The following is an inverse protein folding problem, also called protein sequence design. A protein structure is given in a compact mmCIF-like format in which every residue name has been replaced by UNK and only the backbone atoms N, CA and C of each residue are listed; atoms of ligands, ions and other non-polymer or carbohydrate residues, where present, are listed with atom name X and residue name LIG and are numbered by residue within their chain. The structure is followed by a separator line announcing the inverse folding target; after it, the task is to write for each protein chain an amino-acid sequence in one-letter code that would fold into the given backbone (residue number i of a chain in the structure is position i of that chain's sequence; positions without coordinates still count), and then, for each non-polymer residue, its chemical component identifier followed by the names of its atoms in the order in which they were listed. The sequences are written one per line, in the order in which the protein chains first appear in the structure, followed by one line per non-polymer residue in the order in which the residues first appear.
data_IF_103064444640
#
_entry.id   IF_103064444640
#
_cell.length_a   1.000
_cell.length_b   1.000
_cell.length_c   1.000
_cell.angle_alpha   90.00
_cell.angle_beta   90.00
_cell.angle_gamma   90.00
#
_symmetry.space_group_name_H-M   'P 1'
#
loop_
_entity.id
_entity.type
_entity.pdbx_description
1 polymer ?
#
# COMPACT_ATOMS: atom_id res chain seq x y z
N UNK A 1 0.60 16.78 -5.17
CA UNK A 1 0.33 17.41 -4.18
C UNK A 1 1.05 17.62 -2.89
N UNK A 2 0.82 19.11 -2.86
CA UNK A 2 1.96 19.43 -1.62
C UNK A 2 1.77 18.24 -0.62
N UNK A 3 2.74 17.77 0.40
CA UNK A 3 2.53 17.65 2.05
C UNK A 3 1.81 17.96 2.75
N UNK A 4 1.11 19.27 2.75
CA UNK A 4 0.01 19.66 3.58
C UNK A 4 -1.25 19.31 2.82
N UNK A 5 -1.77 19.32 1.75
CA UNK A 5 -2.54 18.68 1.26
C UNK A 5 -2.78 16.82 1.21
N UNK A 6 -1.44 16.10 1.31
CA UNK A 6 -1.37 15.07 1.51
C UNK A 6 -1.84 14.52 3.05
N UNK A 7 -1.45 15.29 4.38
CA UNK A 7 -1.75 15.55 5.35
C UNK A 7 -3.23 15.63 5.64
N UNK A 8 -3.73 16.95 5.26
CA UNK A 8 -5.42 16.82 5.34
C UNK A 8 -5.94 15.94 4.79
N UNK A 9 -5.76 15.61 3.79
CA UNK A 9 -6.62 13.89 3.50
C UNK A 9 -6.70 12.69 4.32
N UNK A 10 -5.24 12.60 4.96
CA UNK A 10 -5.01 11.79 6.17
C UNK A 10 -5.81 12.15 7.34
N UNK A 11 -5.92 13.40 7.75
CA UNK A 11 -6.85 14.08 8.78
C UNK A 11 -8.19 13.94 8.23
N UNK A 12 -8.62 13.73 7.19
CA UNK A 12 -10.27 13.19 6.72
C UNK A 12 -10.37 12.35 6.52
N UNK A 13 -9.85 11.24 6.61
CA UNK A 13 -9.76 10.12 6.65
C UNK A 13 -9.53 9.10 8.19
N UNK A 14 -9.32 10.23 9.42
CA UNK A 14 -9.24 9.57 10.58
C UNK A 14 -10.05 9.95 10.83
N UNK A 15 -10.64 11.06 10.64
CA UNK A 15 -12.07 12.18 10.74
C UNK A 15 -13.04 10.85 10.79
N UNK A 16 -13.54 10.46 9.06
CA UNK A 16 -14.66 9.14 8.32
C UNK A 16 -14.45 8.31 9.35
N UNK A 17 -13.09 7.83 9.89
CA UNK A 17 -13.53 6.67 10.58
C UNK A 17 -13.63 6.54 12.31
N UNK A 18 -12.92 7.92 12.34
CA UNK A 18 -13.63 8.35 13.97
C UNK A 18 -15.12 8.28 14.20
N UNK A 19 -16.17 8.72 13.34
CA UNK A 19 -17.23 9.06 13.94
C UNK A 19 -17.77 7.95 12.89
N UNK A 20 -17.54 7.49 12.24
CA UNK A 20 -17.96 6.51 11.67
C UNK A 20 -18.39 5.63 12.39
N UNK A 21 -16.96 4.52 13.79
CA UNK A 21 -17.60 3.60 14.31
C UNK A 21 -17.95 4.46 16.07
N UNK A 22 -18.33 5.27 15.86
CA UNK A 22 -18.89 6.34 17.02
C UNK A 22 -20.11 6.33 16.85
N UNK A 23 -20.46 6.66 15.84
CA UNK A 23 -21.58 8.06 15.35
C UNK A 23 -22.45 7.77 14.13
N UNK A 24 -21.95 6.25 13.74
CA UNK A 24 -22.80 5.32 12.67
C UNK A 24 -22.59 6.15 11.07
N UNK A 25 -21.85 7.30 11.18
CA UNK A 25 -21.88 8.25 10.12
C UNK A 25 -21.22 7.68 8.64
N UNK A 26 -22.25 7.66 7.23
CA UNK A 26 -21.52 7.66 6.14
C UNK A 26 -21.08 8.57 5.63
N UNK A 27 -19.60 8.34 4.71
CA UNK A 27 -18.88 9.28 4.41
C UNK A 27 -18.99 8.64 3.02
N UNK A 28 -19.61 9.07 1.78
CA UNK A 28 -18.92 8.85 0.44
C UNK A 28 -18.50 10.16 -0.06
N UNK A 29 -17.36 9.75 0.09
CA UNK A 29 -15.98 10.63 -0.38
C UNK A 29 -15.80 10.78 -1.40
N UNK A 30 -16.73 11.30 -2.46
CA UNK A 30 -15.80 11.31 -3.85
C UNK A 30 -14.78 11.86 -4.18
N UNK A 31 -13.77 11.52 -4.92
CA UNK A 31 -12.50 12.06 -4.95
C UNK A 31 -12.71 12.88 -5.74
N UNK A 32 -12.27 14.28 -5.37
CA UNK A 32 -12.80 15.64 -5.88
C UNK A 32 -11.36 15.79 -6.31
N UNK A 33 -10.67 15.22 -7.92
CA UNK A 33 -9.64 15.36 -8.14
C UNK A 33 -8.76 17.04 -7.24
N UNK A 34 -9.80 17.99 -8.12
CA UNK A 34 -9.50 19.21 -8.17
C UNK A 34 -9.14 20.07 -7.06
N UNK A 35 -9.48 20.00 -5.90
CA UNK A 35 -8.71 20.53 -4.59
C UNK A 35 -8.76 19.86 -2.99
N UNK A 36 -8.10 20.17 -2.26
CA UNK A 36 -8.29 19.50 -1.12
C UNK A 36 -9.35 20.71 -0.15
N UNK A 37 -10.07 19.98 0.67
CA UNK A 37 -11.01 20.83 1.81
C UNK A 37 -9.79 22.02 2.63
N UNK A 38 -10.65 22.65 2.82
CA UNK A 38 -10.01 23.13 4.47
C UNK A 38 -10.52 22.36 5.90
N UNK A 39 -11.73 22.03 5.79
CA UNK A 39 -12.66 21.26 6.77
C UNK A 39 -13.58 19.92 6.50
N UNK A 40 -13.35 19.02 7.22
CA UNK A 40 -14.08 18.02 6.65
C UNK A 40 -15.21 18.30 7.12
N UNK A 41 -16.63 17.60 5.68
CA UNK A 41 -17.80 17.97 6.00
C UNK A 41 -18.71 16.75 6.42
N UNK A 42 -19.62 16.73 6.90
CA UNK A 42 -20.74 15.97 7.09
C UNK A 42 -21.98 16.33 6.48
N UNK A 43 -22.59 15.89 5.60
CA UNK A 43 -24.09 16.44 5.61
C UNK A 43 -25.01 15.21 5.70
N UNK A 44 -26.14 15.82 6.04
CA UNK A 44 -27.12 14.72 6.19
C UNK A 44 -28.79 15.33 5.96
N UNK A 45 -28.77 14.80 4.71
CA UNK A 45 -29.48 15.02 3.69
C UNK A 45 -31.01 15.91 3.87
N UNK A 46 -30.70 17.19 4.21
CA UNK A 46 -32.25 17.70 4.58
C UNK A 46 -32.46 17.11 6.52
N UNK A 47 -32.21 16.50 7.16
CA UNK A 47 -32.55 16.28 8.21
C UNK A 47 -31.95 16.54 9.50
N UNK A 48 -32.81 17.95 9.61
CA UNK A 48 -32.08 19.18 10.14
C UNK A 48 -32.02 18.46 11.90
N UNK A 49 -33.00 18.06 12.52
CA UNK A 49 -33.06 17.61 13.71
C UNK A 49 -31.99 16.45 14.20
N UNK A 50 -32.04 15.57 13.29
CA UNK A 50 -30.75 14.98 13.01
C UNK A 50 -29.25 15.45 13.44
N UNK A 51 -29.27 16.72 12.45
CA UNK A 51 -27.65 17.66 12.78
C UNK A 51 -27.34 18.44 13.42
N UNK A 52 -29.09 18.96 14.53
CA UNK A 52 -28.78 19.74 15.64
C UNK A 52 -28.55 18.49 16.62
N UNK A 53 -29.39 17.24 16.80
CA UNK A 53 -28.73 16.26 17.81
C UNK A 53 -27.56 15.84 18.00
N UNK A 54 -27.08 15.35 16.52
CA UNK A 54 -25.44 14.93 16.11
C UNK A 54 -24.07 16.32 16.71
N UNK A 55 -24.67 17.32 16.30
CA UNK A 55 -24.04 18.42 16.72
C UNK A 55 -23.67 18.91 18.42
N UNK A 56 -24.72 18.71 19.36
CA UNK A 56 -24.78 18.60 20.40
C UNK A 56 -24.73 17.34 21.21
N UNK A 57 -24.22 16.13 20.69
CA UNK A 57 -23.45 14.71 20.82
C UNK A 57 -22.48 15.39 20.89
N UNK A 58 -21.74 15.95 19.53
CA UNK A 58 -20.33 15.53 19.49
C UNK A 58 -19.39 16.91 20.51
N UNK A 59 -20.54 17.76 20.68
CA UNK A 59 -19.69 19.07 21.43
C UNK A 59 -19.80 18.01 22.68
N UNK A 60 -20.46 17.84 23.23
CA UNK A 60 -20.38 16.89 24.66
C UNK A 60 -19.74 15.75 24.86
N UNK A 61 -19.44 15.71 23.91
CA UNK A 61 -18.55 14.09 23.70
C UNK A 61 -16.83 14.87 23.58
N UNK A 62 -16.78 16.20 23.13
CA UNK A 62 -15.48 16.78 23.48
C UNK A 62 -15.22 17.08 21.72
N UNK A 63 -15.48 16.68 21.09
CA UNK A 63 -15.23 17.08 19.63
C UNK A 63 -15.15 18.60 19.34
N UNK A 64 -14.09 19.05 18.63
CA UNK A 64 -14.35 20.04 17.91
C UNK A 64 -14.92 20.76 16.41
N UNK A 65 -16.21 19.80 16.92
CA UNK A 65 -17.40 20.28 15.57
C UNK A 65 -17.82 21.86 15.28
N UNK A 66 -17.92 21.98 14.10
CA UNK A 66 -18.66 23.32 14.04
C UNK A 66 -19.75 23.20 13.16
N UNK A 67 -20.63 24.09 12.67
CA UNK A 67 -21.04 24.42 11.36
C UNK A 67 -21.17 25.44 10.83
N UNK A 68 -21.37 25.65 9.18
CA UNK A 68 -21.52 27.22 8.79
C UNK A 68 -22.27 27.05 7.73
N UNK A 69 -22.72 28.60 7.03
CA UNK A 69 -22.34 29.71 7.37
C UNK A 69 -22.36 29.90 8.81
N UNK A 70 -21.95 30.89 9.10
CA UNK A 70 -21.93 31.59 10.49
C UNK A 70 -23.42 32.74 10.10
N UNK A 71 -24.47 32.12 11.07
CA UNK A 71 -25.84 33.22 10.99
C UNK A 71 -25.68 34.33 12.00
N UNK A 72 -25.64 35.44 11.72
CA UNK A 72 -25.96 36.73 12.24
C UNK A 72 -27.59 36.86 12.74
N UNK A 73 -28.14 37.47 14.13
CA UNK A 73 -29.02 37.08 14.50
C UNK A 73 -30.25 38.24 13.83
N UNK A 74 -29.61 38.97 12.37
CA UNK A 74 -31.11 40.07 11.75
C UNK A 74 -31.03 38.59 10.47
N UNK A 75 -30.76 37.30 10.70
CA UNK A 75 -30.85 36.13 9.13
C UNK A 75 -31.86 35.82 9.82
N UNK A 76 -32.21 35.31 11.28
CA UNK A 76 -33.05 34.62 12.15
C UNK A 76 -34.64 35.59 11.94
N UNK A 77 -34.34 37.21 11.75
CA UNK A 77 -35.37 38.08 11.32
C UNK A 77 -36.47 37.73 10.18
N UNK A 78 -35.66 37.18 8.87
CA UNK A 78 -36.17 37.54 7.80
C UNK A 78 -35.46 36.06 6.88
N UNK A 79 -35.77 34.86 7.95
CA UNK A 79 -35.88 33.73 7.35
C UNK A 79 -36.30 33.12 5.71
N UNK A 80 -37.09 33.84 5.21
CA UNK A 80 -37.85 33.64 3.80
C UNK A 80 -36.50 34.20 2.89
N UNK A 81 -35.81 35.14 3.26
CA UNK A 81 -34.89 35.36 2.50
C UNK A 81 -33.27 35.07 2.38
N UNK A 82 -33.47 33.94 3.44
CA UNK A 82 -32.18 33.50 3.93
C UNK A 82 -31.98 31.83 4.03
N UNK A 83 -33.07 30.82 3.47
CA UNK A 83 -33.61 29.59 3.66
C UNK A 83 -32.26 29.21 3.16
N UNK A 84 -31.70 29.52 1.84
CA UNK A 84 -30.18 28.15 1.84
C UNK A 84 -29.32 28.36 2.96
N UNK A 85 -29.28 29.34 3.57
CA UNK A 85 -27.92 29.49 4.15
C UNK A 85 -28.23 29.07 5.63
N UNK A 86 -29.70 29.23 6.02
CA UNK A 86 -30.20 28.15 7.58
C UNK A 86 -30.13 27.36 7.04
N UNK A 87 -31.10 26.19 5.98
CA UNK A 87 -30.57 25.08 5.70
C UNK A 87 -28.77 24.55 5.83
N UNK A 88 -27.78 24.70 5.09
CA UNK A 88 -26.63 24.67 5.14
C UNK A 88 -26.37 24.48 6.53
N UNK A 89 -26.31 25.66 7.15
CA UNK A 89 -26.06 25.74 8.72
C UNK A 89 -26.65 24.38 9.67
N UNK A 90 -27.93 24.24 9.10
CA UNK A 90 -28.44 23.19 9.69
C UNK A 90 -28.38 21.69 9.33
N UNK A 91 -27.82 21.72 8.16
CA UNK A 91 -27.50 19.93 7.40
C UNK A 91 -26.33 19.85 7.55
N UNK A 92 -25.08 20.47 7.71
CA UNK A 92 -24.28 20.24 7.76
C UNK A 92 -22.87 20.50 8.64
N UNK A 93 -22.03 19.76 9.54
CA UNK A 93 -21.55 19.14 10.06
C UNK A 93 -19.85 19.66 9.51
N UNK A 94 -18.66 20.10 10.38
CA UNK A 94 -17.98 20.29 10.15
C UNK A 94 -16.72 20.46 11.16
N UNK A 95 -15.48 19.37 10.44
CA UNK A 95 -14.39 19.15 11.59
C UNK A 95 -12.77 19.60 10.62
N UNK A 96 -12.06 20.07 11.78
CA UNK A 96 -10.82 20.87 10.98
C UNK A 96 -10.08 19.88 10.59
N UNK A 97 -8.89 19.89 9.87
CA UNK A 97 -8.84 18.41 9.14
C UNK A 97 -6.87 19.45 8.85
N UNK A 98 -6.85 20.52 9.56
CA UNK A 98 -5.41 21.27 9.78
C UNK A 98 -4.02 20.37 9.68
N UNK A 99 -2.91 20.60 9.20
CA UNK A 99 -2.03 19.60 8.57
C UNK A 99 -1.20 19.27 10.05
N UNK A 100 -1.32 20.57 11.15
CA UNK A 100 -0.99 20.37 12.59
C UNK A 100 -1.61 19.45 13.73
N UNK A 101 -2.75 19.09 12.71
CA UNK A 101 -3.43 18.16 13.52
C UNK A 101 -3.11 17.04 13.67
N UNK A 102 -3.12 16.31 15.15
CA UNK A 102 -2.00 14.98 14.97
C UNK A 102 -3.66 14.31 15.26
N UNK A 103 -3.43 12.99 15.50
CA UNK A 103 -4.22 11.67 14.85
C UNK A 103 -4.51 11.24 16.36
N UNK A 104 -3.18 11.40 17.71
CA UNK A 104 -3.54 11.13 18.81
C UNK A 104 -4.87 12.12 19.48
N UNK A 105 -4.81 13.57 18.84
CA UNK A 105 -5.43 14.19 19.44
C UNK A 105 -7.14 14.20 19.39
N UNK A 106 -6.97 13.87 17.79
CA UNK A 106 -8.11 13.41 17.21
C UNK A 106 -8.86 11.89 17.73
N UNK A 107 -8.44 11.24 18.33
CA UNK A 107 -9.05 9.41 19.03
C UNK A 107 -8.94 9.93 20.35
N UNK A 108 -8.52 10.94 20.95
CA UNK A 108 -9.03 11.20 22.62
C UNK A 108 -10.19 10.97 22.79
N UNK A 109 -11.36 11.45 22.78
CA UNK A 109 -12.27 11.33 22.51
C UNK A 109 -13.61 9.80 22.78
N UNK A 110 -12.68 9.10 21.67
CA UNK A 110 -13.39 7.76 21.47
C UNK A 110 -13.41 7.09 22.77
N UNK A 111 -14.80 6.85 22.65
CA UNK A 111 -14.85 5.77 23.71
C UNK A 111 -14.27 4.45 23.11
N UNK A 112 -13.91 3.35 24.41
CA UNK A 112 -13.11 2.26 23.81
C UNK A 112 -14.02 1.23 23.94
N UNK A 113 -14.78 0.59 23.04
CA UNK A 113 -15.67 0.10 22.93
C UNK A 113 -15.79 -1.33 23.18
N UNK A 114 -14.75 -2.03 23.60
CA UNK A 114 -14.72 -3.21 23.20
C UNK A 114 -13.58 -3.62 24.54
N UNK A 115 -14.18 -5.21 25.48
CA UNK A 115 -12.92 -5.73 26.10
C UNK A 115 -11.96 -6.65 25.38
N UNK A 116 -10.79 -5.77 24.43
CA UNK A 116 -9.93 -6.23 23.92
C UNK A 116 -9.05 -7.90 24.74
N UNK A 117 -9.15 -7.84 26.33
CA UNK A 117 -8.51 -9.01 27.18
C UNK A 117 -9.27 -10.10 26.96
N UNK A 118 -10.30 -10.28 26.23
CA UNK A 118 -10.72 -11.80 26.28
C UNK A 118 -10.10 -12.18 24.61
N UNK A 119 -10.15 -11.57 23.95
CA UNK A 119 -10.01 -11.93 22.86
C UNK A 119 -8.42 -11.96 22.46
N UNK A 120 -7.57 -11.44 23.27
CA UNK A 120 -6.49 -11.81 23.66
C UNK A 120 -5.54 -13.14 23.61
N UNK A 121 -6.85 -14.14 24.63
CA UNK A 121 -6.37 -15.51 25.12
C UNK A 121 -6.75 -16.13 23.74
N UNK A 122 -6.86 -16.15 22.67
CA UNK A 122 -7.76 -16.60 21.68
C UNK A 122 -6.81 -16.37 20.61
N UNK A 123 -5.23 -15.74 20.43
CA UNK A 123 -4.43 -15.25 19.51
C UNK A 123 -3.32 -16.24 20.19
N UNK A 124 -3.05 -16.97 19.00
CA UNK A 124 -1.10 -17.34 19.00
C UNK A 124 -0.61 -16.95 18.15
N UNK A 125 0.25 -17.02 18.38
CA UNK A 125 1.65 -17.09 17.31
C UNK A 125 2.88 -18.05 17.75
N UNK A 126 2.97 -18.76 16.24
CA UNK A 126 3.93 -19.84 16.13
C UNK A 126 5.59 -18.83 15.58
N UNK A 127 6.52 -18.45 16.10
CA UNK A 127 7.49 -18.14 15.88
C UNK A 127 8.85 -19.63 15.43
N UNK A 128 9.41 -19.33 13.95
CA UNK A 128 10.27 -19.74 13.55
C UNK A 128 9.69 -21.22 13.69
N UNK A 129 8.96 -21.96 13.75
CA UNK A 129 8.76 -23.20 13.67
C UNK A 129 7.97 -23.94 12.41
N UNK A 130 7.53 -22.91 11.28
CA UNK A 130 7.41 -23.13 9.49
C UNK A 130 8.38 -23.42 8.98
N UNK A 131 7.76 -24.50 8.17
CA UNK A 131 8.92 -25.16 7.22
C UNK A 131 8.59 -24.03 5.87
N UNK A 132 9.62 -24.34 4.65
CA UNK A 132 9.36 -23.70 4.03
C UNK A 132 8.15 -24.06 2.89
N UNK A 133 7.84 -24.88 2.97
CA UNK A 133 6.86 -25.52 2.41
C UNK A 133 5.64 -25.50 2.71
N UNK A 134 5.64 -25.42 3.69
CA UNK A 134 4.14 -24.48 4.54
C UNK A 134 3.99 -23.27 4.59
N UNK A 135 5.32 -22.64 4.69
CA UNK A 135 5.32 -20.98 4.40
C UNK A 135 4.86 -20.86 2.59
N UNK A 136 5.44 -21.23 1.91
CA UNK A 136 4.53 -21.38 0.33
C UNK A 136 3.34 -21.72 0.02
N UNK A 137 2.76 -22.47 0.47
CA UNK A 137 1.29 -23.19 0.97
C UNK A 137 0.21 -21.97 1.43
N UNK A 138 0.66 -21.20 2.25
CA UNK A 138 0.22 -20.40 2.83
C UNK A 138 0.23 -18.83 2.31
N UNK A 139 1.42 -18.85 1.74
CA UNK A 139 2.21 -17.82 1.32
C UNK A 139 1.09 -17.86 -0.37
N UNK A 140 0.90 -18.73 -0.95
CA UNK A 140 0.11 -18.85 -2.00
C UNK A 140 -1.38 -18.47 -1.84
N UNK A 141 -1.60 -18.67 -0.78
CA UNK A 141 -3.42 -18.56 -0.69
C UNK A 141 -3.31 -16.85 -0.66
N UNK A 142 -2.69 -15.77 -0.32
CA UNK A 142 -2.24 -14.34 -0.85
C UNK A 142 -2.48 -13.73 -1.34
N UNK A 143 -3.92 -13.30 -2.07
CA UNK A 143 -4.18 -12.71 -3.29
C UNK A 143 -3.47 -11.36 -4.13
N UNK A 144 -2.68 -10.88 -2.99
CA UNK A 144 -1.64 -9.70 -3.20
C UNK A 144 -0.42 -9.76 -2.66
N UNK A 145 0.19 -10.91 -2.51
CA UNK A 145 1.42 -10.91 -1.87
C UNK A 145 2.15 -10.52 -2.51
N UNK A 146 3.76 -9.93 -2.08
CA UNK A 146 4.70 -9.71 -2.29
C UNK A 146 5.98 -9.99 -1.85
N UNK A 147 6.91 -9.54 -3.00
CA UNK A 147 8.23 -10.12 -2.94
C UNK A 147 9.09 -10.13 -1.57
N UNK A 148 8.88 -9.17 -1.04
CA UNK A 148 9.48 -8.60 0.70
C UNK A 148 9.12 -9.77 2.00
N UNK A 149 8.03 -10.41 1.54
CA UNK A 149 7.38 -11.47 2.46
C UNK A 149 7.54 -12.85 1.71
N UNK A 150 8.22 -13.13 0.86
CA UNK A 150 8.63 -14.90 0.28
C UNK A 150 9.52 -15.14 1.11
N UNK A 151 9.90 -16.07 1.29
CA UNK A 151 11.14 -16.88 1.63
C UNK A 151 12.16 -16.97 1.30
N UNK A 152 12.55 -16.82 -0.20
CA UNK A 152 13.71 -16.41 -0.77
C UNK A 152 14.21 -15.46 -0.44
N UNK A 153 13.05 -14.03 -0.36
CA UNK A 153 13.94 -12.95 -0.31
C UNK A 153 14.58 -12.60 1.28
N UNK A 154 13.50 -13.37 2.40
CA UNK A 154 14.36 -13.54 3.93
C UNK A 154 15.95 -14.48 3.90
N UNK A 155 16.08 -15.21 3.23
CA UNK A 155 17.19 -15.95 3.20
C UNK A 155 18.60 -14.95 2.62
N UNK A 156 17.86 -14.41 1.57
CA UNK A 156 18.77 -13.19 0.36
C UNK A 156 19.47 -12.51 1.54
N UNK A 157 18.22 -11.84 2.42
CA UNK A 157 18.37 -10.98 3.30
C UNK A 157 20.04 -11.27 4.37
N UNK A 158 19.13 -12.40 5.26
CA UNK A 158 20.75 -13.06 5.81
C UNK A 158 21.89 -13.56 4.74
N UNK A 159 21.62 -13.90 3.87
CA UNK A 159 23.19 -14.21 3.22
C UNK A 159 24.04 -13.04 2.89
N UNK A 160 23.31 -11.61 2.29
CA UNK A 160 24.49 -10.72 1.83
C UNK A 160 24.36 -9.43 2.56
N UNK A 161 23.38 -9.41 3.47
CA UNK A 161 22.98 -8.13 4.56
C UNK A 161 23.30 -8.35 6.22
N UNK A 162 23.24 -9.59 6.70
CA UNK A 162 23.40 -10.40 8.06
C UNK A 162 22.63 -10.09 8.93
N UNK A 163 21.20 -10.25 7.87
CA UNK A 163 20.17 -9.95 8.22
C UNK A 163 19.91 -11.09 9.43
N UNK A 164 18.79 -11.65 9.96
CA UNK A 164 18.31 -13.06 11.12
C UNK A 164 16.65 -12.74 10.34
N UNK A 165 15.97 -13.84 10.38
CA UNK A 165 14.76 -13.76 9.26
C UNK A 165 13.80 -14.54 11.10
N UNK A 166 13.25 -14.02 11.32
CA UNK A 166 11.75 -14.80 12.35
C UNK A 166 10.81 -14.39 11.38
N UNK A 167 10.12 -16.32 11.19
CA UNK A 167 8.96 -15.88 10.72
C UNK A 167 7.68 -16.43 11.23
N UNK A 168 6.75 -15.69 11.31
CA UNK A 168 5.39 -16.09 12.44
C UNK A 168 4.32 -16.70 12.10
N UNK A 169 3.85 -17.42 12.35
CA UNK A 169 2.48 -17.80 11.83
C UNK A 169 1.27 -17.64 12.75
N UNK A 170 0.35 -16.28 12.68
CA UNK A 170 -0.95 -15.82 13.55
C UNK A 170 -1.62 -17.50 13.33
N UNK A 171 -2.09 -17.74 14.82
CA UNK A 171 -3.82 -18.09 14.51
C UNK A 171 -4.89 -17.49 15.59
N UNK A 172 -5.97 -17.77 15.64
CA UNK A 172 -7.16 -16.52 15.98
C UNK A 172 -8.23 -18.15 15.90
N UNK A 173 -8.54 -18.92 17.01
CA UNK A 173 -9.73 -19.64 17.39
C UNK A 173 -9.05 -20.78 16.49
N UNK A 174 -7.63 -21.63 16.44
CA UNK A 174 -7.11 -22.40 15.86
C UNK A 174 -7.25 -22.10 14.51
N UNK A 175 -7.55 -21.07 13.91
CA UNK A 175 -8.14 -21.05 12.46
C UNK A 175 -6.25 -20.32 12.22
N UNK A 176 -5.76 -20.31 11.28
CA UNK A 176 -4.16 -19.54 10.65
C UNK A 176 -5.01 -18.22 9.92
N UNK A 177 -4.71 -16.95 10.48
CA UNK A 177 -5.22 -15.66 10.27
C UNK A 177 -4.61 -15.07 9.18
N UNK A 178 -2.81 -14.60 9.45
CA UNK A 178 -1.80 -14.28 9.13
C UNK A 178 -0.74 -14.68 9.24
N UNK A 179 0.58 -14.49 8.10
CA UNK A 179 1.67 -14.82 9.02
C UNK A 179 2.70 -13.04 8.28
N UNK A 180 4.15 -13.18 8.92
CA UNK A 180 4.85 -11.99 8.88
C UNK A 180 6.40 -12.44 9.17
N UNK A 181 7.10 -11.94 8.22
CA UNK A 181 8.24 -12.20 8.29
C UNK A 181 9.12 -10.69 8.74
N UNK A 182 9.82 -11.49 9.63
CA UNK A 182 10.72 -9.86 10.20
C UNK A 182 12.28 -10.02 10.16
N UNK A 183 13.04 -9.17 9.86
CA UNK A 183 14.75 -8.89 10.27
C UNK A 183 14.84 -8.55 11.15
N UNK A 184 15.61 -9.34 11.80
CA UNK A 184 16.46 -8.69 13.16
C UNK A 184 17.67 -8.89 12.93
N UNK A 185 18.41 -7.50 13.24
CA UNK A 185 19.71 -7.44 13.61
C UNK A 185 20.38 -7.14 15.08
N UNK A 186 21.32 -7.19 15.59
CA UNK A 186 21.95 -6.75 16.26
C UNK A 186 22.34 -5.73 16.33
N UNK A 187 22.64 -4.44 16.66
CA UNK A 187 23.91 -3.12 16.91
C UNK A 187 24.80 -3.39 18.47
N UNK A 188 25.84 -3.44 18.06
CA UNK A 188 26.53 -3.66 19.42
C UNK A 188 26.56 -4.92 20.09
N UNK A 189 25.75 -6.20 19.52
CA UNK A 189 25.48 -6.99 20.76
C UNK A 189 24.03 -6.96 21.53
N UNK A 190 24.12 -5.51 21.88
CA UNK A 190 22.70 -5.37 22.58
C UNK A 190 21.87 -4.56 22.48
N UNK A 191 21.30 -3.47 21.34
CA UNK A 191 20.31 -2.96 20.81
C UNK A 191 19.85 -4.02 19.85
N UNK A 192 18.74 -4.80 19.46
CA UNK A 192 17.78 -4.90 18.57
C UNK A 192 17.27 -3.82 17.34
N UNK A 193 17.00 -3.95 16.46
CA UNK A 193 16.51 -3.70 15.23
C UNK A 193 15.72 -4.61 14.42
N UNK A 194 14.37 -4.56 14.70
CA UNK A 194 13.17 -5.32 14.26
C UNK A 194 12.60 -4.28 12.91
N UNK A 195 12.68 -5.08 11.26
CA UNK A 195 12.04 -4.37 10.39
C UNK A 195 11.11 -5.09 10.15
N UNK A 196 9.69 -4.91 9.47
CA UNK A 196 8.71 -5.48 9.26
C UNK A 196 8.53 -4.55 7.81
N UNK A 197 8.76 -5.93 6.21
CA UNK A 197 8.57 -4.67 5.79
C UNK A 197 7.00 -5.70 4.52
N UNK A 198 6.45 -4.67 4.47
CA UNK A 198 5.33 -4.92 3.87
C UNK A 198 4.48 -6.15 4.28
N UNK A 199 4.47 -6.34 5.67
CA UNK A 199 3.82 -7.09 6.34
C UNK A 199 3.32 -7.05 7.69
N UNK A 200 2.53 -7.54 8.62
CA UNK A 200 1.91 -8.97 8.28
C UNK A 200 0.94 -8.89 6.68
N UNK A 201 1.03 -10.40 6.78
CA UNK A 201 -0.26 -10.66 5.42
C UNK A 201 -0.93 -11.60 5.77
N UNK A 202 -2.21 -10.98 6.10
CA UNK A 202 -3.38 -11.42 6.20
C UNK A 202 -4.21 -12.42 5.11
N UNK A 203 -4.19 -13.75 5.59
CA UNK A 203 -4.11 -15.24 4.37
C UNK A 203 -6.27 -15.13 4.17
N UNK A 204 -6.75 -14.17 4.46
CA UNK A 204 -8.18 -13.81 4.62
C UNK A 204 -8.80 -12.54 4.83
N UNK A 205 -9.60 -12.26 4.33
CA UNK A 205 -10.49 -11.53 5.24
C UNK A 205 -10.80 -11.49 6.22
N UNK A 206 -10.16 -10.45 7.69
CA UNK A 206 -10.47 -10.77 8.59
C UNK A 206 -10.42 -9.24 9.29
N UNK A 207 -11.12 -9.05 10.38
CA UNK A 207 -12.34 -8.22 11.17
C UNK A 207 -10.85 -7.38 11.40
N UNK A 208 -11.24 -5.99 11.67
CA UNK A 208 -10.58 -4.72 12.19
C UNK A 208 -10.18 -5.25 13.86
N UNK A 209 -10.80 -5.80 14.69
CA UNK A 209 -10.29 -6.20 15.84
C UNK A 209 -9.06 -7.89 16.05
N UNK A 210 -9.10 -8.12 15.14
CA UNK A 210 -8.59 -9.45 14.48
C UNK A 210 -7.10 -8.41 14.87
N UNK A 211 -7.05 -7.83 13.57
CA UNK A 211 -6.04 -6.93 12.86
C UNK A 211 -5.36 -6.49 13.97
N UNK A 212 -6.42 -5.98 15.29
CA UNK A 212 -5.63 -4.70 16.26
C UNK A 212 -4.72 -5.97 17.36
N UNK A 213 -5.43 -7.11 17.21
CA UNK A 213 -4.89 -8.26 18.00
C UNK A 213 -3.20 -8.33 17.23
N UNK A 214 -3.26 -8.97 16.11
CA UNK A 214 -1.52 -9.28 15.45
C UNK A 214 -0.76 -7.74 15.41
N UNK A 215 -1.46 -6.60 15.27
CA UNK A 215 -0.46 -5.48 15.25
C UNK A 215 -0.55 -5.25 16.93
N UNK A 216 -1.19 -5.51 17.91
CA UNK A 216 -0.64 -5.44 18.86
C UNK A 216 0.50 -6.19 19.81
N UNK A 217 0.30 -7.52 19.14
CA UNK A 217 1.81 -8.58 19.29
C UNK A 217 2.96 -8.52 18.19
N UNK A 218 2.82 -7.80 17.67
CA UNK A 218 3.58 -7.46 16.57
C UNK A 218 4.73 -5.96 17.28
N UNK A 219 4.01 -4.85 18.09
CA UNK A 219 4.19 -4.03 18.32
C UNK A 219 5.34 -4.18 19.76
N UNK A 220 5.02 -5.79 20.42
CA UNK A 220 6.08 -5.82 21.15
C UNK A 220 7.45 -6.12 20.84
N UNK A 221 8.14 -5.80 19.47
CA UNK A 221 9.15 -5.90 19.18
C UNK A 221 10.17 -4.71 19.14
N UNK A 222 9.05 -3.60 19.34
CA UNK A 222 9.42 -1.93 19.55
C UNK A 222 9.40 -1.94 21.32
N UNK A 223 10.85 -2.32 22.13
CA UNK A 223 10.90 -1.84 23.23
C UNK A 223 12.25 -1.42 23.95
N UNK A 224 11.52 -0.11 24.53
CA UNK A 224 12.75 0.52 25.27
C UNK A 224 13.75 -0.34 26.03
N UNK A 225 12.78 -0.70 27.31
CA UNK A 225 13.43 -1.62 28.21
C UNK A 225 14.18 -2.34 28.03
N UNK A 226 13.90 -3.58 26.76
CA UNK A 226 14.70 -4.10 25.95
C UNK A 226 15.62 -3.93 25.15
N UNK A 227 16.07 -2.62 25.05
CA UNK A 227 16.82 -2.10 24.02
C UNK A 227 16.58 -2.33 22.51
N UNK A 228 15.57 -2.29 22.44
CA UNK A 228 15.05 -2.77 20.41
C UNK A 228 13.64 -2.05 19.88
N UNK A 229 14.08 -1.32 18.60
CA UNK A 229 13.42 -0.69 18.33
C UNK A 229 12.32 -1.34 16.92
N UNK A 230 11.25 -1.34 16.88
CA UNK A 230 10.96 -1.96 15.48
C UNK A 230 10.42 -0.58 14.53
N UNK A 231 11.02 -1.44 13.23
CA UNK A 231 10.97 0.10 12.16
C UNK A 231 9.59 -1.12 11.39
N UNK A 232 8.40 -0.36 10.72
CA UNK A 232 7.20 -1.32 10.46
C UNK A 232 6.69 -0.26 8.89
N UNK A 233 6.88 -1.39 8.19
CA UNK A 233 5.91 -0.51 6.48
C UNK A 233 4.49 -1.56 6.43
N UNK A 234 3.39 -1.34 7.02
CA UNK A 234 2.64 -2.42 7.09
C UNK A 234 1.77 -2.67 5.78
N UNK A 235 1.62 -3.86 5.36
CA UNK A 235 0.64 -3.91 4.19
C UNK A 235 -0.35 -3.66 4.74
N UNK A 236 -1.07 -2.27 4.90
CA UNK A 236 -2.20 -1.75 5.26
C UNK A 236 -2.38 -0.75 4.29
N UNK A 237 -3.74 -0.39 3.94
CA UNK A 237 -3.90 0.80 2.95
C UNK A 237 -4.47 1.73 3.36
N UNK A 238 -4.05 2.56 2.91
CA UNK A 238 -4.59 4.04 2.95
C UNK A 238 -5.46 4.56 3.77
N UNK A 239 -6.53 3.94 4.67
CA UNK A 239 -8.07 4.59 5.34
C UNK A 239 -7.61 4.90 6.88
N UNK A 240 -8.67 5.62 6.96
CA UNK A 240 -8.94 5.83 8.73
C UNK A 240 -8.46 4.85 9.69
N UNK A 241 -9.16 3.60 9.50
CA UNK A 241 -8.98 2.52 10.08
C UNK A 241 -7.21 1.99 10.62
N UNK A 242 -6.19 1.99 9.33
CA UNK A 242 -4.85 1.83 9.94
C UNK A 242 -4.50 2.59 10.47
N UNK A 243 -4.80 4.01 10.35
CA UNK A 243 -4.04 5.36 10.52
C UNK A 243 -4.67 5.25 12.06
N UNK A 244 -4.99 5.14 12.41
CA UNK A 244 -6.33 4.91 13.76
C UNK A 244 -5.88 3.84 14.66
N UNK A 245 -5.81 2.41 14.17
CA UNK A 245 -4.75 1.37 14.48
C UNK A 245 -2.99 1.60 15.07
N UNK A 246 -2.71 2.43 14.08
CA UNK A 246 -1.40 2.40 14.36
C UNK A 246 -1.02 3.20 15.28
N UNK A 247 -2.07 4.52 15.54
CA UNK A 247 -1.77 5.47 17.02
C UNK A 247 -2.05 4.59 18.41
N UNK A 248 -3.15 3.83 17.74
CA UNK A 248 -3.81 2.87 19.18
C UNK A 248 -2.26 2.03 19.38
N UNK A 249 -1.95 1.44 18.96
CA UNK A 249 -0.40 0.83 19.36
C UNK A 249 0.58 1.49 19.63
N UNK A 250 0.49 2.78 19.51
CA UNK A 250 1.66 4.02 20.21
C UNK A 250 2.70 4.08 19.00
N UNK A 251 2.48 3.64 17.79
CA UNK A 251 3.88 3.83 16.54
C UNK A 251 3.65 5.40 16.45
N UNK A 252 4.65 5.77 15.96
CA UNK A 252 5.35 6.82 15.45
C UNK A 252 5.82 6.65 13.99
N UNK A 253 4.91 7.67 13.33
CA UNK A 253 4.49 7.86 11.67
C UNK A 253 5.98 8.72 11.25
N UNK A 254 6.66 8.03 10.76
CA UNK A 254 7.71 8.47 9.77
C UNK A 254 7.83 9.62 8.79
N UNK A 255 8.51 11.10 8.55
CA UNK A 255 7.75 11.79 7.63
C UNK A 255 8.04 11.46 5.71
N UNK A 256 8.44 10.13 5.73
CA UNK A 256 7.98 9.86 4.24
C UNK A 256 7.09 9.81 4.01
N UNK A 257 7.04 9.40 2.47
CA UNK A 257 5.83 9.14 1.29
C UNK A 257 5.33 7.84 1.07
N UNK A 258 4.57 7.60 1.67
CA UNK A 258 3.56 6.20 1.91
C UNK A 258 4.09 5.93 0.59
N UNK A 259 3.90 4.42 0.37
CA UNK A 259 4.86 3.82 -1.00
C UNK A 259 3.23 3.60 -1.70
N UNK A 260 3.38 3.83 -2.79
CA UNK A 260 1.84 3.66 -3.78
C UNK A 260 2.42 3.08 -4.83
N UNK A 261 1.58 2.04 -5.29
CA UNK A 261 1.19 1.60 -6.42
C UNK A 261 -0.07 1.24 -7.12
N UNK A 262 -0.07 0.20 -8.23
CA UNK A 262 -1.39 -0.24 -8.89
C UNK A 262 -1.46 -1.87 -9.17
N UNK A 263 -2.44 -3.13 -8.89
CA UNK A 263 -2.18 -3.96 -9.54
C UNK A 263 -3.18 -4.06 -10.35
N UNK A 264 -2.84 -4.99 -11.48
CA UNK A 264 -3.98 -5.76 -12.18
C UNK A 264 -4.48 -7.09 -11.69
N UNK A 265 -5.80 -7.55 -11.59
CA UNK A 265 -6.78 -8.05 -11.50
C UNK A 265 -6.58 -9.34 -12.54
N UNK A 266 -5.61 -10.44 -12.50
CA UNK A 266 -5.27 -11.17 -13.73
C UNK A 266 -6.22 -12.33 -13.92
N UNK A 267 -7.10 -12.45 -12.84
CA UNK A 267 -8.29 -13.22 -13.20
C UNK A 267 -9.59 -12.63 -14.24
N UNK A 268 -9.92 -11.36 -14.61
CA UNK A 268 -10.49 -10.89 -15.46
C UNK A 268 -9.71 -11.53 -16.81
N UNK A 269 -10.73 -11.37 -18.01
CA UNK A 269 -10.10 -11.96 -19.04
C UNK A 269 -9.44 -11.01 -20.15
N UNK A 270 -8.83 -11.06 -21.02
CA UNK A 270 -7.66 -10.47 -22.08
C UNK A 270 -8.20 -9.49 -22.65
N UNK A 271 -9.44 -9.66 -23.17
CA UNK A 271 -10.20 -8.72 -23.84
C UNK A 271 -10.68 -7.27 -22.83
N UNK A 272 -11.00 -7.63 -21.68
CA UNK A 272 -11.46 -6.82 -20.77
C UNK A 272 -10.26 -6.28 -20.64
N UNK A 273 -9.27 -7.25 -20.05
CA UNK A 273 -8.19 -5.63 -19.51
C UNK A 273 -7.40 -4.96 -20.71
N UNK A 274 -7.53 -5.70 -21.67
CA UNK A 274 -7.24 -4.71 -23.08
C UNK A 274 -7.86 -4.02 -23.07
N UNK A 275 -9.30 -3.44 -22.83
CA UNK A 275 -10.14 -2.42 -23.50
C UNK A 275 -10.04 -1.45 -22.18
N UNK A 276 -9.84 -2.23 -20.84
CA UNK A 276 -9.35 -1.37 -19.58
C UNK A 276 -8.40 -0.23 -19.86
N UNK A 277 -7.54 -0.68 -20.74
CA UNK A 277 -5.75 0.12 -20.64
C UNK A 277 -6.75 2.11 -21.18
N UNK A 278 -5.80 2.71 -20.78
CA UNK A 278 -5.73 3.95 -20.98
C UNK A 278 -6.02 4.27 -22.47
N UNK A 279 -6.58 5.20 -22.89
CA UNK A 279 -7.07 5.61 -24.57
C UNK A 279 -5.50 5.69 -25.57
N UNK A 280 -4.74 6.44 -24.93
CA UNK A 280 -3.31 6.90 -25.19
C UNK A 280 -2.27 5.90 -25.38
N UNK A 281 -2.65 5.18 -24.12
CA UNK A 281 -1.54 4.20 -23.76
C UNK A 281 -2.09 2.79 -24.64
N UNK A 282 -3.32 2.52 -24.49
CA UNK A 282 -3.36 1.60 -25.90
C UNK A 282 -3.10 1.57 -27.16
N UNK A 283 -3.01 2.80 -27.48
CA UNK A 283 -2.84 3.42 -28.68
C UNK A 283 -1.24 3.17 -29.05
N UNK A 284 -0.24 3.58 -27.79
CA UNK A 284 0.83 3.29 -28.10
C UNK A 284 1.23 1.97 -28.14
N UNK A 285 0.68 0.82 -27.29
CA UNK A 285 0.87 -0.40 -27.56
C UNK A 285 0.24 -0.92 -29.37
N UNK A 286 -1.05 -0.82 -29.57
CA UNK A 286 -1.33 -1.03 -30.79
C UNK A 286 -0.15 -0.90 -32.21
N UNK A 287 0.63 0.61 -31.70
CA UNK A 287 1.41 0.98 -32.57
C UNK A 287 2.80 0.45 -32.28
N UNK A 288 2.94 -0.41 -30.92
CA UNK A 288 4.48 -1.16 -30.57
C UNK A 288 4.30 -2.50 -31.15
N UNK A 289 3.20 -3.09 -31.48
CA UNK A 289 3.00 -4.32 -31.83
C UNK A 289 3.27 -4.59 -33.52
N UNK A 290 3.29 -3.00 -34.03
CA UNK A 290 3.27 -3.30 -35.44
C UNK A 290 5.01 -2.96 -36.10
N UNK A 291 5.70 -2.98 -35.03
CA UNK A 291 6.78 -2.23 -35.27
C UNK A 291 7.80 -2.96 -34.78
N UNK A 292 7.69 -4.34 -35.66
CA UNK A 292 8.49 -5.48 -35.84
C UNK A 292 9.45 -5.67 -34.49
N UNK A 293 8.85 -5.69 -33.27
CA UNK A 293 9.55 -6.41 -32.40
C UNK A 293 9.38 -7.79 -31.75
N UNK A 294 10.01 -8.73 -31.77
CA UNK A 294 10.45 -9.96 -31.04
C UNK A 294 10.71 -9.77 -29.59
N UNK A 295 9.58 -10.74 -29.17
CA UNK A 295 9.83 -10.54 -28.12
C UNK A 295 10.68 -11.94 -27.47
N UNK A 296 10.99 -12.14 -26.36
CA UNK A 296 11.89 -13.13 -26.11
C UNK A 296 11.48 -13.15 -24.16
N UNK A 297 11.62 -14.01 -23.63
CA UNK A 297 10.85 -14.31 -22.53
C UNK A 297 11.66 -15.74 -22.08
N UNK A 298 11.86 -15.28 -20.15
CA UNK A 298 12.58 -16.58 -19.57
C UNK A 298 12.93 -16.26 -18.36
N UNK A 299 13.61 -17.00 -17.69
CA UNK A 299 14.69 -17.14 -16.60
C UNK A 299 15.81 -17.81 -16.26
N UNK A 300 15.84 -17.89 -17.84
CA UNK A 300 17.40 -18.63 -17.94
C UNK A 300 18.40 -17.51 -17.54
N UNK A 301 19.74 -17.96 -17.28
CA UNK A 301 21.26 -17.33 -17.13
C UNK A 301 21.08 -16.30 -17.68
N UNK A 302 21.37 -16.38 -19.29
CA UNK A 302 21.50 -15.40 -20.22
C UNK A 302 20.80 -14.19 -20.02
N UNK A 303 19.05 -14.60 -19.90
CA UNK A 303 18.09 -13.15 -20.38
C UNK A 303 18.54 -12.69 -18.76
N UNK A 304 19.13 -13.35 -17.33
CA UNK A 304 18.59 -12.70 -15.93
C UNK A 304 20.30 -11.73 -15.95
N UNK A 305 21.03 -12.41 -16.46
CA UNK A 305 22.65 -11.38 -16.65
C UNK A 305 22.52 -10.36 -17.41
N UNK A 306 21.89 -10.42 -18.81
CA UNK A 306 21.50 -9.48 -19.67
C UNK A 306 20.62 -7.86 -19.22
N UNK A 307 19.80 -8.10 -18.41
CA UNK A 307 18.93 -7.42 -17.35
C UNK A 307 19.71 -6.72 -16.32
N UNK A 308 20.46 -7.63 -15.76
CA UNK A 308 21.25 -7.27 -14.56
C UNK A 308 22.17 -6.43 -15.39
N UNK A 309 23.14 -6.66 -16.33
CA UNK A 309 24.18 -5.72 -16.62
C UNK A 309 22.90 -4.26 -17.03
N UNK A 310 22.26 -3.85 -17.52
CA UNK A 310 21.41 -3.06 -18.06
C UNK A 310 20.95 -2.38 -16.99
N UNK A 311 20.50 -3.42 -15.45
CA UNK A 311 20.34 -2.58 -14.49
C UNK A 311 21.52 -1.95 -13.64
N UNK A 312 22.85 -2.69 -13.97
CA UNK A 312 23.72 -1.71 -13.09
C UNK A 312 23.97 -0.42 -14.15
N UNK A 313 23.38 -0.87 -15.71
CA UNK A 313 23.89 0.70 -16.36
C UNK A 313 22.77 1.58 -15.81
N UNK A 314 21.82 1.41 -16.00
CA UNK A 314 20.68 2.64 -15.10
C UNK A 314 21.24 2.92 -13.74
N UNK A 315 21.46 2.06 -12.81
CA UNK A 315 21.89 3.08 -11.37
C UNK A 315 23.15 3.36 -11.33
N UNK A 316 24.10 3.11 -12.23
CA UNK A 316 25.78 3.80 -12.22
C UNK A 316 25.41 5.27 -13.36
N UNK A 317 24.38 5.52 -14.05
CA UNK A 317 23.86 6.72 -14.48
C UNK A 317 23.19 7.85 -13.76
N UNK A 318 22.47 7.29 -12.77
CA UNK A 318 20.97 7.89 -11.91
C UNK A 318 21.37 7.96 -10.70
N UNK A 319 21.33 8.65 -9.66
CA UNK A 319 21.57 9.12 -8.31
C UNK A 319 20.17 7.88 -7.90
N UNK A 320 19.90 6.55 -8.61
CA UNK A 320 18.57 6.13 -8.08
C UNK A 320 19.34 4.90 -7.43
N UNK A 321 18.19 4.62 -5.84
CA UNK A 321 18.64 3.62 -4.68
C UNK A 321 17.44 2.28 -5.03
N UNK A 322 17.41 1.48 -5.92
CA UNK A 322 16.75 0.61 -6.12
C UNK A 322 17.15 -0.79 -4.98
N UNK A 323 16.89 -2.10 -5.76
CA UNK A 323 17.44 -3.68 -4.72
C UNK A 323 18.98 -3.65 -5.27
N UNK A 324 19.71 -3.94 -4.52
CA UNK A 324 20.95 -4.07 -4.77
C UNK A 324 21.26 -5.29 -5.52
N UNK A 325 22.14 -5.06 -6.42
CA UNK A 325 22.91 -6.36 -7.69
C UNK A 325 22.93 -7.47 -6.20
N UNK A 326 24.13 -7.49 -5.40
CA UNK A 326 24.02 -8.45 -4.42
C UNK A 326 22.55 -9.07 -3.95
N UNK A 327 21.05 -8.42 -3.67
CA UNK A 327 20.03 -9.30 -3.37
C UNK A 327 19.49 -10.07 -4.80
N UNK A 328 20.09 -9.01 -6.00
CA UNK A 328 19.21 -9.88 -7.35
C UNK A 328 20.11 -11.28 -7.23
N UNK A 329 21.15 -11.42 -6.94
CA UNK A 329 22.28 -12.26 -7.46
C UNK A 329 21.85 -13.29 -6.21
N UNK A 330 21.57 -12.93 -5.20
CA UNK A 330 21.23 -13.99 -3.93
C UNK A 330 19.74 -14.71 -4.16
N UNK A 331 19.07 -13.59 -4.58
CA UNK A 331 17.39 -14.38 -4.83
C UNK A 331 17.53 -15.22 -6.69
N UNK A 332 18.64 -14.92 -7.26
CA UNK A 332 18.55 -15.35 -8.55
C UNK A 332 19.05 -16.85 -8.60
N UNK A 333 19.91 -16.96 -7.51
CA UNK A 333 21.04 -18.52 -6.88
C UNK A 333 20.33 -19.54 -6.12
N UNK A 334 19.36 -18.79 -5.63
CA UNK A 334 18.69 -19.73 -4.54
C UNK A 334 18.19 -21.00 -4.93
N UNK A 335 18.52 -21.95 -4.56
CA UNK A 335 18.15 -23.64 -5.51
C UNK A 335 16.54 -24.07 -5.07
N UNK A 336 16.18 -23.60 -4.09
CA UNK A 336 14.88 -24.02 -4.03
C UNK A 336 14.04 -23.04 -4.59
N UNK A 337 13.95 -21.77 -4.69
CA UNK A 337 13.18 -21.29 -5.86
C UNK A 337 13.92 -20.75 -7.27
N UNK A 338 13.39 -21.72 -8.25
CA UNK A 338 13.79 -21.62 -9.38
C UNK A 338 12.85 -20.41 -10.20
N UNK A 339 13.29 -19.97 -10.84
CA UNK A 339 12.22 -18.85 -11.39
C UNK A 339 11.33 -17.61 -10.64
N UNK A 340 12.01 -17.42 -9.60
CA UNK A 340 11.58 -16.26 -9.20
C UNK A 340 11.75 -14.65 -10.20
N UNK A 341 12.83 -14.39 -10.75
CA UNK A 341 12.50 -13.12 -11.63
C UNK A 341 12.19 -14.22 -13.10
N UNK A 342 11.07 -13.61 -13.75
CA UNK A 342 11.39 -13.73 -15.23
C UNK A 342 11.64 -12.73 -15.82
N UNK A 343 11.96 -12.55 -17.08
CA UNK A 343 12.86 -11.70 -17.88
C UNK A 343 11.92 -11.58 -19.06
N UNK A 344 11.45 -10.11 -19.52
CA UNK A 344 11.03 -10.03 -20.72
C UNK A 344 11.53 -9.50 -21.81
N UNK A 345 12.43 -9.38 -22.38
CA UNK A 345 13.10 -8.54 -23.46
C UNK A 345 12.62 -8.23 -24.87
N UNK A 346 12.68 -7.28 -25.51
CA UNK A 346 12.06 -6.88 -26.81
C UNK A 346 13.35 -6.62 -27.43
N UNK A 347 13.47 -7.48 -29.04
CA UNK A 347 14.79 -7.66 -29.79
C UNK A 347 14.08 -6.70 -30.93
N UNK A 348 14.57 -5.70 -31.93
CA UNK A 348 14.21 -5.19 -32.83
C UNK A 348 15.39 -5.33 -34.16
N UNK A 349 15.49 -6.12 -34.72
CA UNK A 349 16.75 -5.87 -35.80
C UNK A 349 17.82 -6.79 -35.63
N UNK A 350 17.75 -7.97 -34.64
CA UNK A 350 18.37 -8.55 -33.46
C UNK A 350 19.23 -7.94 -32.92
N UNK A 351 18.50 -6.21 -32.30
CA UNK A 351 19.39 -5.89 -31.29
C UNK A 351 18.19 -5.68 -29.78
N UNK A 352 18.70 -6.18 -28.89
CA UNK A 352 17.60 -5.81 -27.92
C UNK A 352 17.52 -4.29 -26.98
N UNK A 353 16.16 -4.50 -27.51
CA UNK A 353 16.11 -2.26 -27.39
C UNK A 353 15.30 -2.59 -26.09
N UNK A 354 15.05 -3.03 -25.10
CA UNK A 354 14.51 -3.00 -23.87
C UNK A 354 14.20 -4.32 -23.30
N UNK A 355 13.91 -3.89 -21.89
CA UNK A 355 13.49 -4.94 -21.06
C UNK A 355 13.20 -4.73 -19.53
N UNK A 356 12.16 -5.82 -18.99
CA UNK A 356 12.00 -5.34 -18.21
C UNK A 356 12.48 -7.35 -17.24
N UNK A 357 12.30 -7.16 -15.43
CA UNK A 357 11.85 -8.00 -14.72
C UNK A 357 11.18 -7.67 -14.02
N UNK A 358 10.40 -9.25 -13.54
CA UNK A 358 9.26 -9.15 -13.06
C UNK A 358 9.62 -10.30 -11.93
N UNK A 359 9.22 -9.92 -10.73
CA UNK A 359 9.54 -10.54 -9.72
C UNK A 359 8.37 -11.42 -9.16
N UNK A 360 8.56 -12.92 -9.31
CA UNK A 360 7.25 -13.86 -8.94
C UNK A 360 7.42 -14.50 -7.50
N UNK A 361 5.86 -14.49 -6.91
CA UNK A 361 5.90 -14.52 -5.75
C UNK A 361 4.61 -14.68 -5.07
N UNK A 362 4.47 -16.18 -4.39
CA UNK A 362 3.17 -16.28 -4.27
C UNK A 362 1.87 -16.21 -4.95
N UNK A 363 0.78 -15.92 -4.98
CA UNK A 363 0.12 -16.10 -6.60
C UNK A 363 0.31 -14.91 -7.28
N UNK A 364 1.44 -14.01 -7.10
CA UNK A 364 0.89 -12.55 -7.43
C UNK A 364 2.33 -12.76 -7.93
N UNK A 365 2.70 -11.34 -8.43
CA UNK A 365 4.24 -10.90 -9.00
C UNK A 365 3.93 -9.48 -9.24
N UNK A 366 5.59 -9.09 -9.20
CA UNK A 366 5.61 -7.17 -8.95
C UNK A 366 6.49 -6.60 -10.17
N UNK A 367 6.52 -5.80 -10.97
CA UNK A 367 7.06 -5.39 -11.61
C UNK A 367 8.74 -4.46 -10.63
N UNK A 368 9.54 -5.16 -11.66
CA UNK A 368 10.68 -4.90 -10.42
C UNK A 368 11.95 -4.01 -11.34
N UNK A 369 12.29 -4.35 -12.32
CA UNK A 369 13.14 -3.52 -12.89
C UNK A 369 12.09 -3.30 -14.65
N UNK A 370 12.69 -1.79 -15.00
CA UNK A 370 12.42 -1.93 -16.19
C UNK A 370 14.00 -1.09 -16.91
N UNK A 371 14.25 -1.64 -17.83
CA UNK A 371 15.58 -0.75 -18.95
C UNK A 371 14.89 -0.64 -20.33
N UNK A 372 15.02 0.39 -20.81
CA UNK A 372 14.13 1.02 -22.09
C UNK A 372 15.55 1.61 -23.21
N UNK A 373 16.01 0.96 -23.76
CA UNK A 373 17.08 2.27 -24.69
C UNK A 373 16.39 3.03 -25.47
N UNK A 374 17.20 4.46 -26.46
CA UNK A 374 16.39 5.01 -26.81
C UNK A 374 15.42 4.76 -28.11
N UNK A 375 16.28 3.90 -29.05
CA UNK A 375 15.28 3.12 -29.39
C UNK A 375 14.26 2.45 -29.77
N UNK A 376 14.40 1.79 -28.54
CA UNK A 376 13.51 1.12 -27.74
C UNK A 376 11.92 2.08 -27.13
N UNK A 377 12.49 3.33 -26.61
CA UNK A 377 11.39 4.17 -26.42
C UNK A 377 10.76 4.91 -27.42
N UNK A 378 11.49 4.88 -28.47
CA UNK A 378 10.98 5.36 -30.01
C UNK A 378 9.73 4.11 -30.42
N UNK A 379 10.61 2.67 -30.52
CA UNK A 379 9.31 2.05 -30.51
C UNK A 379 8.56 1.32 -30.11
N UNK A 380 8.15 2.28 -28.68
CA UNK A 380 7.63 1.89 -27.91
C UNK A 380 7.44 0.18 -27.20
N UNK A 381 8.97 0.10 -26.98
CA UNK A 381 8.92 -1.59 -26.54
C UNK A 381 8.45 -1.65 -25.52
N UNK A 382 8.46 -0.60 -24.02
CA UNK A 382 8.52 -1.08 -22.80
C UNK A 382 6.30 -1.14 -22.96
N UNK A 383 5.73 -0.49 -23.44
CA UNK A 383 4.32 -0.82 -24.01
C UNK A 383 4.02 -2.24 -23.96
N UNK A 384 4.90 -2.81 -25.38
CA UNK A 384 5.04 -3.81 -25.82
C UNK A 384 4.90 -5.08 -24.56
N UNK A 385 6.16 -4.50 -23.59
CA UNK A 385 6.74 -5.83 -22.56
C UNK A 385 5.61 -5.73 -21.60
N UNK A 386 5.25 -4.79 -21.17
CA UNK A 386 4.30 -4.68 -19.85
C UNK A 386 2.70 -5.13 -20.20
N UNK A 387 2.62 -5.09 -21.59
CA UNK A 387 1.41 -5.89 -22.04
C UNK A 387 1.78 -7.13 -22.01
N UNK A 388 3.23 -7.89 -23.04
CA UNK A 388 2.89 -9.70 -22.67
C UNK A 388 3.59 -10.29 -21.24
N UNK A 389 4.04 -9.07 -20.12
CA UNK A 389 3.93 -9.61 -19.02
C UNK A 389 2.45 -10.35 -18.37
N UNK A 390 1.21 -9.37 -18.86
CA UNK A 390 -0.05 -10.01 -18.52
C UNK A 390 -0.73 -11.39 -18.54
N UNK A 391 -0.03 -11.10 -20.46
CA UNK A 391 -0.39 -12.42 -21.16
C UNK A 391 -0.12 -13.31 -20.42
N UNK A 392 1.22 -13.71 -20.10
CA UNK A 392 2.32 -14.79 -19.73
C UNK A 392 2.10 -15.16 -18.37
N UNK A 393 2.11 -13.74 -16.99
CA UNK A 393 1.25 -14.04 -16.21
C UNK A 393 0.18 -15.13 -15.80
N UNK A 394 -0.43 -14.47 -16.76
CA UNK A 394 -2.02 -14.96 -16.73
C UNK A 394 -1.79 -16.60 -17.62
N UNK A 395 -0.61 -16.87 -18.67
CA UNK A 395 -1.02 -17.74 -18.96
C UNK A 395 0.08 -18.96 -18.24
N UNK A 396 0.63 -18.51 -17.26
CA UNK A 396 1.60 -19.02 -16.03
C UNK A 396 0.34 -19.81 -14.72
N UNK A 397 -0.89 -18.86 -14.88
CA UNK A 397 -1.75 -18.86 -13.89
C UNK A 397 -1.28 -18.57 -12.25
N UNK A 398 -0.88 -16.86 -12.34
CA UNK A 398 -0.48 -15.85 -11.22
C UNK A 398 -1.92 -14.97 -11.03
N UNK A 399 -2.23 -14.67 -10.39
CA UNK A 399 -3.66 -13.85 -10.04
C UNK A 399 -3.91 -12.49 -9.96
N UNK A 400 -2.51 -11.99 -9.56
CA UNK A 400 -2.51 -9.83 -9.73
C UNK A 400 -1.09 -9.83 -10.18
N UNK A 401 -0.89 -8.45 -11.01
CA UNK A 401 0.33 -8.16 -11.23
C UNK A 401 0.16 -6.90 -10.43
N UNK A 402 1.26 -6.12 -9.54
CA UNK A 402 1.82 -5.08 -9.17
C UNK A 402 2.75 -4.44 -9.91
N UNK A 403 1.99 -3.38 -10.21
CA UNK A 403 2.90 -2.72 -11.29
C UNK A 403 4.52 -1.91 -10.26
N UNK A 404 4.51 -2.35 -9.30
CA UNK A 404 5.88 -1.32 -8.65
C UNK A 404 5.51 -0.03 -8.14
N UNK A 405 6.67 0.46 -7.66
CA UNK A 405 6.33 1.71 -6.82
C UNK A 405 6.03 2.59 -8.12
N UNK A 406 5.15 3.91 -7.27
CA UNK A 406 4.60 4.98 -8.10
C UNK A 406 5.42 6.33 -7.54
N UNK A 407 5.87 7.02 -8.14
CA UNK A 407 6.10 8.18 -7.76
C UNK A 407 5.77 9.57 -8.63
N UNK A 408 4.81 10.17 -8.54
CA UNK A 408 4.84 11.09 -9.14
C UNK A 408 5.27 12.31 -9.17
N UNK A 409 6.41 12.38 -8.05
CA UNK A 409 6.87 13.77 -7.81
C UNK A 409 8.69 13.44 -8.04
N UNK A 410 8.87 12.44 -8.33
CA UNK A 410 10.34 11.83 -8.46
C UNK A 410 10.18 11.43 -10.17
N UNK A 411 9.29 10.81 -10.23
CA UNK A 411 9.07 9.70 -11.69
C UNK A 411 8.47 9.82 -12.39
N UNK A 412 7.37 11.25 -12.54
CA UNK A 412 6.12 11.41 -13.42
C UNK A 412 5.99 10.62 -14.64
N UNK A 413 7.25 10.61 -15.41
CA UNK A 413 6.29 9.73 -16.97
C UNK A 413 6.84 8.37 -16.31
N UNK A 414 7.40 7.59 -15.63
CA UNK A 414 7.37 6.40 -15.24
C UNK A 414 5.91 6.13 -14.46
N UNK A 415 5.22 7.00 -13.79
CA UNK A 415 3.92 6.67 -13.02
C UNK A 415 3.00 6.77 -14.31
N UNK A 416 2.92 7.89 -15.41
CA UNK A 416 1.60 7.88 -15.87
C UNK A 416 1.80 6.68 -17.18
N UNK A 417 2.99 6.43 -17.58
CA UNK A 417 3.12 4.88 -18.04
C UNK A 417 2.31 3.62 -17.17
N UNK A 418 2.84 3.66 -15.75
CA UNK A 418 2.19 2.52 -15.00
C UNK A 418 0.60 2.95 -15.10
N UNK A 419 0.86 3.96 -14.89
CA UNK A 419 -1.13 4.19 -14.57
C UNK A 419 -1.84 4.15 -15.86
N UNK A 420 -1.39 4.68 -16.98
CA UNK A 420 -2.04 4.14 -18.24
C UNK A 420 -2.30 2.66 -18.38
N UNK A 421 -2.21 1.50 -17.85
CA UNK A 421 -2.62 0.34 -17.36
C UNK A 421 -4.03 0.05 -17.02
N UNK A 422 -4.44 1.04 -16.18
CA UNK A 422 -5.52 1.33 -15.37
C UNK A 422 -5.38 -0.20 -14.32
N UNK A 423 -4.81 0.13 -13.88
CA UNK A 423 -4.50 -1.07 -12.36
C UNK A 423 -4.98 -0.47 -11.32
N UNK A 424 -5.97 -0.85 -10.43
CA UNK A 424 -6.40 -0.76 -9.00
C UNK A 424 -5.61 -0.06 -8.06
N UNK A 425 -5.49 1.37 -8.31
CA UNK A 425 -4.27 1.73 -7.76
C UNK A 425 -4.68 2.15 -5.81
N UNK A 426 -3.23 1.55 -5.25
CA UNK A 426 -3.50 1.61 -3.72
C UNK A 426 -2.22 2.71 -3.14
N UNK A 427 -2.58 3.31 -2.24
CA UNK A 427 -1.87 4.13 -0.95
C UNK A 427 -1.51 2.54 0.14
N UNK A 428 -0.14 2.53 0.72
CA UNK A 428 -0.39 2.18 1.57
C UNK A 428 -0.03 3.47 3.17
N UNK A 429 -0.29 2.65 4.11
CA UNK A 429 -0.94 3.62 5.63
C UNK A 429 0.73 4.33 5.81
N UNK A 430 1.93 4.33 5.18
CA UNK A 430 3.26 4.76 5.60
C UNK A 430 4.20 3.96 6.34
N UNK A 431 4.89 4.85 6.63
CA UNK A 431 6.40 3.85 7.46
C UNK A 431 6.11 4.22 9.15
N UNK A 432 6.30 3.25 10.16
CA UNK A 432 6.34 3.80 11.28
C UNK A 432 7.39 2.95 12.06
N UNK A 433 7.48 3.86 13.34
CA UNK A 433 8.61 2.98 14.24
C UNK A 433 7.96 2.87 15.43
N UNK A 434 8.35 1.58 16.86
CA UNK A 434 8.07 1.94 17.47
C UNK A 434 9.25 1.25 18.78
N UNK A 435 9.64 2.37 19.49
CA UNK A 435 10.61 1.94 21.22
C UNK A 435 9.48 1.24 22.06
#
# INVERSE_FOLDING_TARGET
MNDIAKRKIRNQKVWDEVLSNSYEFYTDRRESENWTPYLAEYSFDGMIDKTELMFKTLLKDGFPVSTWPDLPPEIYDKVQYHLNAIELRNSRLFLSIHSNLSIGTMIKNQKVTQDIKKDFLKLNVEWNSVTRGEWDELFRKIENSNLLQSWVYGESKENCEDWKVRRGIFTFENQKIAIVQVLEKSILGIFKVYRINRGPLFLNKVDSNIKELVFHELSKFGNLLKGSILLLNPELVLDGKSLVLMKKMRFYESKSSAWTSAFIDLTKDLNFLRQNLDSKWRNMLTNSEKNELTLEIGSNDFLFYWMLDKYDELTSNKNFSGISKSMLLQIKNNQNEKDTFLILRAVYRNEAVAGICIAIHGSSATYLIGWNGELGRKLRANHFLLWNSIIQLKQMGYLSFDLGGIDQEKTPGITEFKLGMNGDKYDLSGEFWKL
#
